data_IF_417194047656
#
_entry.id   IF_417194047656
#
_cell.length_a   1.000
_cell.length_b   1.000
_cell.length_c   1.000
_cell.angle_alpha   90.00
_cell.angle_beta   90.00
_cell.angle_gamma   90.00
#
_symmetry.space_group_name_H-M   'P 1'
#
loop_
_entity.id
_entity.type
_entity.pdbx_description
1 polymer ?
#
# COMPACT_ATOMS: atom_id res chain seq x y z
N UNK A 1 9.54 -18.86 -6.50
CA UNK A 1 9.09 -18.02 -6.32
C UNK A 1 7.06 -18.32 -5.92
N UNK A 2 7.18 -17.51 -4.92
CA UNK A 2 5.64 -17.74 -4.84
C UNK A 2 4.47 -17.46 -5.64
N UNK A 3 4.67 -16.01 -6.20
CA UNK A 3 4.17 -15.72 -6.97
C UNK A 3 4.07 -16.22 -8.59
N UNK A 4 4.81 -16.98 -8.46
CA UNK A 4 4.38 -17.95 -10.05
C UNK A 4 3.96 -19.13 -9.85
N UNK A 5 3.56 -19.72 -8.99
CA UNK A 5 3.11 -21.27 -8.68
C UNK A 5 2.08 -21.20 -7.95
N UNK A 6 0.93 -19.34 -7.36
CA UNK A 6 0.06 -19.86 -6.74
C UNK A 6 -0.99 -18.53 -7.67
N UNK A 7 -2.02 -18.96 -7.54
CA UNK A 7 -3.01 -18.14 -8.51
C UNK A 7 -2.88 -16.76 -7.63
N UNK A 8 -3.65 -15.94 -7.97
CA UNK A 8 -3.96 -14.62 -7.45
C UNK A 8 -4.51 -13.93 -6.25
N UNK A 9 -5.72 -15.40 -6.08
CA UNK A 9 -6.82 -15.03 -4.78
C UNK A 9 -6.40 -16.25 -4.59
N UNK A 10 -5.78 -17.19 -4.47
CA UNK A 10 -5.65 -17.85 -3.89
C UNK A 10 -4.72 -18.18 -2.56
N UNK A 11 -4.16 -16.79 -2.09
CA UNK A 11 -3.34 -16.76 -1.38
C UNK A 11 -3.79 -16.96 0.25
N UNK A 12 -3.45 -17.69 0.93
CA UNK A 12 -4.12 -17.99 2.38
C UNK A 12 -3.60 -17.30 3.68
N UNK A 13 -4.37 -17.06 4.74
CA UNK A 13 -3.64 -16.24 6.03
C UNK A 13 -1.94 -16.98 6.37
N UNK A 14 -1.99 -18.02 6.36
CA UNK A 14 -1.08 -18.51 7.14
C UNK A 14 0.27 -18.61 5.52
N UNK A 15 -0.11 -18.61 4.55
CA UNK A 15 1.20 -18.06 3.62
C UNK A 15 0.97 -16.42 3.21
N UNK A 16 0.40 -15.90 3.29
CA UNK A 16 0.49 -14.31 3.67
C UNK A 16 1.50 -14.06 5.04
N UNK A 17 1.24 -14.61 6.26
CA UNK A 17 1.95 -14.24 7.47
C UNK A 17 3.39 -15.10 7.20
N UNK A 18 3.69 -16.26 6.93
CA UNK A 18 4.74 -16.86 6.72
C UNK A 18 5.81 -16.26 5.77
N UNK A 19 5.20 -15.90 4.10
CA UNK A 19 5.94 -14.77 3.43
C UNK A 19 6.48 -13.80 3.74
N UNK A 20 8.00 -13.47 3.61
CA UNK A 20 9.00 -12.18 3.89
C UNK A 20 8.49 -10.88 3.65
N UNK A 21 8.16 -10.10 4.02
CA UNK A 21 7.70 -8.68 3.96
C UNK A 21 8.51 -7.83 4.12
N UNK A 22 8.62 -7.17 2.80
CA UNK A 22 9.07 -5.66 2.96
C UNK A 22 8.23 -4.39 3.32
N UNK A 23 8.55 -3.61 4.20
CA UNK A 23 7.56 -2.59 5.41
C UNK A 23 8.04 -1.40 4.74
N UNK A 24 7.33 -0.18 5.04
CA UNK A 24 8.00 1.29 5.20
C UNK A 24 8.87 1.28 6.46
N UNK A 25 9.86 1.92 6.41
CA UNK A 25 10.39 1.94 7.76
C UNK A 25 9.65 2.87 8.88
N UNK A 26 9.77 2.82 9.90
CA UNK A 26 9.05 3.82 10.95
C UNK A 26 9.44 5.10 11.10
N UNK A 27 8.54 5.45 10.71
CA UNK A 27 8.81 7.28 10.67
C UNK A 27 9.22 8.07 12.06
N UNK A 28 8.77 7.14 13.97
CA UNK A 28 9.47 7.36 14.77
C UNK A 28 9.54 6.04 15.51
N UNK A 29 10.77 6.05 16.28
CA UNK A 29 10.88 5.06 17.20
C UNK A 29 10.02 4.22 18.20
N UNK A 30 9.46 3.21 18.00
CA UNK A 30 8.49 2.66 18.71
C UNK A 30 6.83 2.49 17.57
N UNK A 31 7.02 3.83 16.30
CA UNK A 31 5.89 3.87 15.90
C UNK A 31 5.82 2.62 14.71
N UNK A 32 4.57 1.58 15.32
CA UNK A 32 4.25 0.58 14.09
C UNK A 32 3.99 1.06 13.03
N UNK A 33 3.92 0.39 11.62
CA UNK A 33 3.13 0.70 10.56
C UNK A 33 1.78 0.01 10.35
N UNK A 34 0.75 0.69 10.14
CA UNK A 34 -0.93 0.46 10.09
C UNK A 34 -1.37 -1.02 10.11
N UNK A 35 -0.49 -1.64 8.91
CA UNK A 35 -0.34 -2.74 8.60
C UNK A 35 -0.54 -4.08 9.77
N UNK A 36 1.01 -3.29 10.44
CA UNK A 36 1.35 -4.00 11.73
C UNK A 36 0.56 -4.18 12.78
N UNK A 37 0.07 -2.56 12.81
CA UNK A 37 -0.49 -2.32 13.80
C UNK A 37 -2.13 -3.52 13.82
N UNK A 38 -2.61 -3.15 12.57
CA UNK A 38 -3.99 -3.53 12.41
C UNK A 38 -3.77 -5.58 12.45
N UNK A 39 -2.67 -6.05 12.36
CA UNK A 39 -2.31 -7.62 12.80
C UNK A 39 -2.41 -7.88 13.61
N UNK A 40 -1.68 -7.56 14.76
CA UNK A 40 -1.52 -7.17 16.17
C UNK A 40 -2.77 -7.58 17.03
N UNK A 41 -3.71 -6.18 16.85
CA UNK A 41 -5.43 -6.04 17.23
C UNK A 41 -5.95 -7.90 17.25
N UNK A 42 -5.67 -8.42 15.75
CA UNK A 42 -6.27 -9.63 15.38
C UNK A 42 -5.60 -10.55 15.67
N UNK A 43 -4.48 -10.57 16.83
CA UNK A 43 -3.94 -11.48 16.81
C UNK A 43 -2.34 -12.15 16.16
N UNK A 44 -2.10 -11.76 14.90
CA UNK A 44 -1.64 -12.02 13.87
C UNK A 44 -0.36 -11.20 13.95
N UNK A 45 0.51 -11.52 13.74
CA UNK A 45 2.06 -11.28 12.81
C UNK A 45 2.46 -11.70 11.81
N UNK A 46 2.87 -10.83 10.94
CA UNK A 46 3.87 -11.06 9.46
C UNK A 46 5.45 -10.90 10.06
N UNK A 47 5.77 -11.73 8.48
CA UNK A 47 7.24 -11.81 8.98
C UNK A 47 7.87 -10.72 7.97
N UNK A 48 8.23 -9.43 9.04
CA UNK A 48 8.87 -8.19 8.33
C UNK A 48 10.47 -8.60 8.60
N UNK A 49 10.90 -9.36 7.18
CA UNK A 49 12.09 -9.08 6.75
C UNK A 49 12.85 -8.25 6.09
N UNK A 50 12.60 -6.84 5.62
CA UNK A 50 13.18 -6.32 5.03
C UNK A 50 12.23 -4.80 5.28
N UNK A 51 13.00 -3.53 6.06
CA UNK A 51 12.21 -1.82 6.34
C UNK A 51 13.02 -1.19 5.05
N UNK A 52 12.72 -0.16 4.74
CA UNK A 52 12.81 0.11 3.65
C UNK A 52 12.05 1.76 4.11
N UNK A 53 12.98 2.90 4.07
CA UNK A 53 12.66 4.16 4.13
C UNK A 53 12.38 4.94 2.81
N UNK A 54 12.42 4.21 1.88
CA UNK A 54 11.98 4.74 0.31
C UNK A 54 10.90 3.75 -0.14
N UNK A 55 9.97 3.99 0.12
CA UNK A 55 9.00 3.70 -0.54
C UNK A 55 8.60 3.63 -2.03
N UNK A 56 9.00 4.41 -2.78
CA UNK A 56 8.73 4.06 -4.41
C UNK A 56 9.56 3.21 -5.04
N UNK A 57 11.20 2.34 -4.11
CA UNK A 57 11.62 1.32 -4.48
C UNK A 57 11.60 0.34 -4.28
N UNK A 58 10.72 -0.17 -3.02
CA UNK A 58 9.89 -0.96 -2.77
C UNK A 58 9.96 -2.25 -4.06
N UNK A 59 8.48 -1.45 -5.16
CA UNK A 59 8.86 -2.42 -6.27
C UNK A 59 10.13 -3.25 -7.49
N UNK A 60 11.19 -2.64 -7.50
CA UNK A 60 12.09 -2.79 -7.87
C UNK A 60 13.05 -4.10 -6.87
N UNK A 61 12.68 -3.91 -5.69
CA UNK A 61 13.03 -5.00 -4.57
C UNK A 61 12.47 -5.95 -5.11
N UNK A 62 11.15 -6.22 -5.27
CA UNK A 62 10.35 -7.15 -5.27
C UNK A 62 10.60 -8.17 -7.12
N UNK A 63 11.21 -7.46 -7.55
CA UNK A 63 11.59 -8.35 -8.63
C UNK A 63 12.62 -9.15 -8.84
N UNK A 64 13.50 -8.73 -7.94
CA UNK A 64 14.76 -9.69 -7.78
C UNK A 64 14.55 -10.65 -6.48
N UNK A 65 13.85 -10.67 -5.48
CA UNK A 65 13.10 -11.19 -4.34
C UNK A 65 11.69 -11.97 -4.27
N UNK A 66 11.40 -13.15 -2.94
CA UNK A 66 10.71 -13.09 -3.15
C UNK A 66 9.56 -12.35 -1.61
N UNK A 67 10.20 -11.53 -1.55
CA UNK A 67 9.82 -10.68 -0.79
C UNK A 67 7.83 -9.96 -1.35
N UNK A 68 6.97 -9.73 -0.59
CA UNK A 68 5.59 -9.26 -0.07
C UNK A 68 5.58 -7.47 0.34
N UNK A 69 5.04 -6.98 -0.53
CA UNK A 69 4.44 -5.71 -0.03
C UNK A 69 2.79 -5.47 0.09
N UNK A 70 2.49 -5.26 0.96
CA UNK A 70 0.96 -5.09 1.62
C UNK A 70 0.75 -3.42 1.40
N UNK A 71 0.29 -3.04 0.17
CA UNK A 71 0.20 -1.70 -0.23
C UNK A 71 -1.20 -1.69 -0.77
N UNK A 72 -1.56 0.28 -1.43
CA UNK A 72 -2.99 0.57 -2.09
C UNK A 72 -2.71 -0.20 -3.24
N UNK A 73 -3.95 -0.40 -3.95
CA UNK A 73 -3.97 -1.06 -5.29
C UNK A 73 -3.50 0.39 -6.39
N UNK A 74 -3.43 1.35 -6.15
CA UNK A 74 -3.17 2.22 -7.24
C UNK A 74 -1.45 2.30 -7.39
N UNK A 75 -1.06 2.01 -5.79
CA UNK A 75 0.16 2.02 -6.23
C UNK A 75 0.89 0.68 -7.33
N UNK A 76 0.08 -0.08 -6.73
CA UNK A 76 0.97 -1.17 -7.75
C UNK A 76 0.62 -1.15 -8.60
N UNK A 77 -0.81 -0.88 -9.13
CA UNK A 77 -1.38 -0.54 -10.99
C UNK A 77 -0.83 0.22 -11.67
N UNK A 78 0.18 1.39 -11.20
CA UNK A 78 1.33 2.45 -11.43
C UNK A 78 2.34 0.88 -12.11
N UNK A 79 2.98 0.44 -11.16
CA UNK A 79 4.31 -0.35 -11.52
C UNK A 79 3.82 -1.68 -12.39
N UNK A 80 2.61 -1.92 -12.42
CA UNK A 80 2.37 -3.57 -12.79
C UNK A 80 2.56 -3.28 -14.41
N UNK A 81 2.37 -1.73 -15.31
CA UNK A 81 2.49 -1.18 -16.45
C UNK A 81 3.96 -1.71 -16.85
N UNK A 82 4.75 -1.70 -16.22
CA UNK A 82 6.40 -1.48 -16.32
C UNK A 82 6.94 -2.65 -15.68
N UNK A 83 6.61 -2.73 -14.26
CA UNK A 83 7.57 -4.46 -13.91
C UNK A 83 6.54 -5.56 -14.09
N UNK A 84 7.27 -6.55 -13.99
CA UNK A 84 6.51 -7.73 -14.10
C UNK A 84 5.75 -8.42 -12.77
N UNK A 85 5.33 -7.54 -11.86
CA UNK A 85 4.69 -7.87 -10.39
C UNK A 85 3.12 -8.52 -11.27
N UNK A 86 3.54 -9.51 -9.68
CA UNK A 86 1.45 -9.98 -9.70
C UNK A 86 1.44 -9.19 -8.45
N UNK A 87 -0.15 -9.01 -8.39
CA UNK A 87 -0.77 -8.59 -7.03
C UNK A 87 -1.13 -9.73 -6.92
N UNK A 88 -1.93 -9.89 -5.36
CA UNK A 88 -2.46 -10.96 -5.02
C UNK A 88 -4.20 -10.25 -4.25
N UNK A 89 -4.96 -10.86 -4.09
CA UNK A 89 -5.93 -10.53 -3.24
C UNK A 89 -5.40 -11.37 -2.11
N UNK A 90 -5.63 -9.91 -0.98
CA UNK A 90 -5.04 -9.78 0.99
C UNK A 90 -5.81 -10.85 1.43
N UNK A 91 -5.66 -11.76 1.89
CA UNK A 91 -6.17 -12.54 2.63
C UNK A 91 -6.75 -12.09 3.97
N UNK A 92 -6.17 -11.11 4.39
CA UNK A 92 -6.73 -10.40 5.64
C UNK A 92 -7.83 -9.41 5.33
N UNK A 93 -8.62 -8.65 5.82
CA UNK A 93 -9.45 -7.62 5.47
C UNK A 93 -9.24 -6.13 6.04
N UNK A 94 -8.22 -5.69 5.33
CA UNK A 94 -7.76 -4.51 6.15
C UNK A 94 -8.88 -3.49 5.83
N UNK A 95 -9.36 -2.32 6.16
CA UNK A 95 -9.97 -1.33 6.09
C UNK A 95 -9.65 -0.51 4.83
N UNK A 96 -11.11 -0.32 4.48
CA UNK A 96 -10.44 0.81 3.12
C UNK A 96 -9.61 2.13 3.59
N UNK A 97 -8.39 2.37 2.41
CA UNK A 97 -7.58 3.42 3.06
C UNK A 97 -8.32 4.06 2.59
N UNK A 98 -8.14 5.89 3.03
CA UNK A 98 -9.03 6.70 2.63
C UNK A 98 -7.85 7.93 2.71
N UNK A 99 -7.92 8.61 1.20
CA UNK A 99 -6.81 10.01 1.35
C UNK A 99 -8.01 10.85 1.32
N UNK A 100 -7.54 12.18 2.25
CA UNK A 100 -7.81 13.64 2.78
C UNK A 100 -7.02 14.56 2.19
N UNK A 101 -8.43 15.68 1.57
CA UNK A 101 -7.10 16.59 1.53
C UNK A 101 -7.52 17.65 2.23
N UNK A 102 -5.96 18.29 2.86
CA UNK A 102 -5.82 19.16 4.25
C UNK A 102 -5.58 20.29 3.78
N UNK A 103 -6.38 21.35 4.24
CA UNK A 103 -5.90 23.04 4.25
C UNK A 103 -6.18 23.31 5.59
N UNK A 104 -5.35 24.99 5.45
CA UNK A 104 -5.93 25.47 6.95
C UNK A 104 -7.28 26.68 6.32
N UNK A 105 -8.15 26.62 7.00
CA UNK A 105 -9.41 27.70 6.87
C UNK A 105 -8.79 29.05 6.47
N UNK A 106 -7.68 29.56 6.96
CA UNK A 106 -7.19 31.11 6.28
C UNK A 106 -7.20 31.01 4.28
N UNK A 107 -7.27 29.75 3.75
CA UNK A 107 -7.33 29.02 2.65
C UNK A 107 -8.38 28.58 2.03
N UNK A 108 -9.43 28.55 3.10
CA UNK A 108 -10.64 27.98 2.60
C UNK A 108 -11.58 28.22 1.21
N UNK A 109 -11.46 29.83 1.53
CA UNK A 109 -12.25 30.36 0.27
C UNK A 109 -11.27 31.02 -0.75
N UNK A 110 -10.60 31.15 -0.70
CA UNK A 110 -9.33 31.26 -1.55
C UNK A 110 -9.53 30.86 -3.08
N UNK A 111 -9.89 31.34 -4.19
CA UNK A 111 -10.03 31.09 -5.38
C UNK A 111 -9.56 29.86 -5.86
N UNK A 112 -8.13 30.34 -6.10
CA UNK A 112 -7.06 29.77 -6.18
C UNK A 112 -6.85 28.21 -5.48
N UNK A 113 -7.06 27.78 -4.83
CA UNK A 113 -7.03 26.77 -3.39
C UNK A 113 -8.18 26.14 -4.09
N UNK A 114 -9.32 26.55 -3.87
CA UNK A 114 -10.77 25.97 -4.46
C UNK A 114 -10.37 25.03 -5.53
N UNK A 115 -9.82 25.91 -6.84
CA UNK A 115 -10.04 25.28 -7.87
C UNK A 115 -8.89 24.42 -7.78
N UNK A 116 -7.42 24.24 -7.19
CA UNK A 116 -6.95 22.95 -7.03
C UNK A 116 -7.29 21.77 -6.47
N UNK A 117 -8.12 22.29 -5.47
CA UNK A 117 -9.03 21.07 -4.62
C UNK A 117 -9.74 20.42 -5.45
N UNK A 118 -10.57 21.04 -6.37
CA UNK A 118 -11.84 20.43 -7.12
C UNK A 118 -11.05 19.81 -8.39
N UNK A 119 -9.91 20.25 -8.86
CA UNK A 119 -8.97 19.56 -9.63
C UNK A 119 -8.49 18.24 -9.43
N UNK A 120 -7.82 18.23 -8.08
CA UNK A 120 -7.60 16.89 -7.40
C UNK A 120 -8.66 16.26 -6.94
N UNK A 121 -9.72 16.76 -6.75
CA UNK A 121 -10.92 15.63 -6.73
C UNK A 121 -10.95 15.33 -7.58
N UNK A 122 -11.47 15.80 -8.78
CA UNK A 122 -11.94 15.43 -10.09
C UNK A 122 -11.00 14.47 -10.38
N UNK A 123 -9.60 14.40 -10.72
CA UNK A 123 -8.98 13.31 -10.69
C UNK A 123 -8.59 12.10 -9.90
N UNK A 124 -9.21 12.49 -8.59
CA UNK A 124 -8.83 11.13 -7.76
C UNK A 124 -10.11 10.40 -8.05
N UNK A 125 -10.89 10.93 -8.42
CA UNK A 125 -12.34 10.59 -8.47
C UNK A 125 -12.27 9.48 -9.96
N UNK A 126 -11.83 9.92 -10.82
CA UNK A 126 -11.31 9.28 -12.13
C UNK A 126 -10.88 8.00 -12.10
N UNK A 127 -9.81 8.28 -11.28
CA UNK A 127 -9.03 7.08 -11.03
C UNK A 127 -9.46 5.96 -10.25
N UNK A 128 -10.99 6.11 -9.43
CA UNK A 128 -11.27 5.50 -9.05
C UNK A 128 -12.24 4.06 -9.58
N UNK A 129 -12.81 5.02 -11.24
CA UNK A 129 -13.63 4.42 -11.73
C UNK A 129 -13.25 3.55 -12.46
N UNK A 130 -11.81 3.21 -12.73
CA UNK A 130 -11.03 2.28 -13.37
C UNK A 130 -10.55 1.29 -12.92
#
# INVERSE_FOLDING_TARGET
>A
PYARRTASDAMTVEDYLSLPHVAPSQMMPGHRGVIDAFLERAGMRRNVAVESAYFGLIPYMLMQTDLVLTTGRQFMRFYERTLPLKTFTVPVRFPPMRFYQLWHERVHQAPEHKWLRDQLTAVAKALVQK
#
